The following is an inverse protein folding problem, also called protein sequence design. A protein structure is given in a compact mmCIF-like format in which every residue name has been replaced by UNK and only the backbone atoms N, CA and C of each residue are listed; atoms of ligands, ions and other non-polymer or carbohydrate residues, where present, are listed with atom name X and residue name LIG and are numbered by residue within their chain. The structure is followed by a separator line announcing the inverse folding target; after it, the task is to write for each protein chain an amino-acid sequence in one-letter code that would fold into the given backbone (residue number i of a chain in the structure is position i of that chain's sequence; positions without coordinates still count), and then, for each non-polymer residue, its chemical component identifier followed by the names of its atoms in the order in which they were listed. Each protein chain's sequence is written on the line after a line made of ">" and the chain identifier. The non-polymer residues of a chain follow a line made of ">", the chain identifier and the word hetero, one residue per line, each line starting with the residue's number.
data_IF_867314720552
#
_entry.id   IF_867314720552
#
_cell.length_a   1.000
_cell.length_b   1.000
_cell.length_c   1.000
_cell.angle_alpha   90.00
_cell.angle_beta   90.00
_cell.angle_gamma   90.00
#
_symmetry.space_group_name_H-M   'P 1'
#
loop_
_entity.id
_entity.type
_entity.pdbx_description
1 polymer ?
#
# COMPACT_ATOMS: atom_id res chain seq x y z
N UNK A 1 -34.69 29.25 -0.71
CA UNK A 1 -33.97 27.66 -1.27
C UNK A 1 -32.80 27.97 -0.41
N UNK A 2 -32.39 26.81 0.34
CA UNK A 2 -31.44 26.32 0.44
C UNK A 2 -30.18 25.75 0.14
N UNK A 3 -29.46 26.26 -0.65
CA UNK A 3 -28.29 25.47 -1.69
C UNK A 3 -27.48 24.66 -0.62
N UNK A 4 -27.54 23.18 -0.81
CA UNK A 4 -26.55 21.95 -0.35
C UNK A 4 -25.49 22.60 -1.29
N UNK A 5 -23.96 22.61 -0.44
CA UNK A 5 -22.89 22.52 -0.82
C UNK A 5 -22.07 20.96 -0.87
N UNK A 6 -21.64 20.45 -2.18
CA UNK A 6 -20.75 19.46 -2.34
C UNK A 6 -19.81 19.20 -1.46
N UNK A 7 -19.97 18.44 -0.16
CA UNK A 7 -19.43 17.79 0.88
C UNK A 7 -18.82 16.43 0.20
N UNK A 8 -17.45 16.44 -0.33
CA UNK A 8 -16.97 14.91 -0.68
C UNK A 8 -17.47 14.02 -0.49
N UNK A 9 -18.28 12.90 -1.71
CA UNK A 9 -18.13 11.55 -1.64
C UNK A 9 -17.03 10.76 -0.81
N UNK A 10 -16.58 10.76 0.14
CA UNK A 10 -15.50 9.52 0.99
C UNK A 10 -16.18 8.59 0.74
N UNK A 11 -15.95 7.59 0.16
CA UNK A 11 -16.26 5.82 -0.29
C UNK A 11 -15.92 5.51 0.98
N UNK A 12 -16.97 4.76 1.68
CA UNK A 12 -17.18 4.05 2.93
C UNK A 12 -15.72 2.87 2.52
N UNK A 13 -14.45 3.23 3.12
CA UNK A 13 -13.47 2.35 3.59
C UNK A 13 -13.83 1.10 4.09
N UNK A 14 -13.28 0.26 4.28
CA UNK A 14 -13.33 -1.15 5.07
C UNK A 14 -12.99 -0.58 6.55
N UNK A 15 -13.88 -0.77 7.64
CA UNK A 15 -13.76 -0.15 8.78
C UNK A 15 -12.44 -0.73 9.44
N UNK A 16 -11.29 -1.14 9.28
CA UNK A 16 -10.32 -0.87 10.40
C UNK A 16 -9.81 -0.34 10.64
N UNK A 17 -10.63 0.94 10.55
CA UNK A 17 -10.59 2.20 11.99
C UNK A 17 -10.70 1.40 13.13
N UNK A 18 -10.93 0.47 13.85
CA UNK A 18 -11.83 0.16 15.02
C UNK A 18 -10.52 0.62 15.94
N UNK A 19 -11.02 1.58 16.90
CA UNK A 19 -11.22 1.79 18.02
C UNK A 19 -10.04 1.19 19.21
N UNK A 20 -8.87 0.80 18.41
CA UNK A 20 -7.89 0.37 19.71
C UNK A 20 -6.79 1.31 19.31
N UNK A 21 -6.70 1.52 20.66
CA UNK A 21 -5.13 2.40 21.13
C UNK A 21 -4.39 2.70 19.71
N UNK A 22 -4.41 4.57 20.13
CA UNK A 22 -3.89 5.23 18.86
C UNK A 22 -2.55 4.85 18.60
N UNK A 23 -1.87 4.78 17.74
CA UNK A 23 -0.74 4.83 17.31
C UNK A 23 0.13 3.75 17.59
N UNK A 24 0.05 2.28 17.11
CA UNK A 24 1.08 1.16 16.82
C UNK A 24 0.73 0.38 15.63
N UNK A 25 1.77 0.43 14.62
CA UNK A 25 1.95 0.06 13.59
C UNK A 25 2.76 -1.26 13.90
N UNK A 26 2.06 -2.58 13.88
CA UNK A 26 2.71 -3.49 14.16
C UNK A 26 4.12 -3.84 13.77
N UNK A 27 4.77 -4.26 14.31
CA UNK A 27 6.43 -4.53 14.50
C UNK A 27 7.07 -3.04 13.71
N UNK A 28 6.51 -1.72 13.99
CA UNK A 28 7.41 -0.62 13.92
C UNK A 28 6.95 -0.20 15.85
N UNK A 29 8.44 0.50 16.09
CA UNK A 29 8.67 1.25 17.51
C UNK A 29 7.33 2.28 17.21
N UNK A 30 6.91 2.56 18.72
CA UNK A 30 5.71 3.52 19.21
C UNK A 30 6.34 5.05 18.71
N UNK A 31 7.78 5.59 18.17
CA UNK A 31 8.07 6.66 17.72
C UNK A 31 8.32 6.54 16.42
N UNK A 32 8.41 5.21 15.86
CA UNK A 32 7.97 5.78 13.91
C UNK A 32 6.52 5.28 14.27
N UNK A 33 6.21 4.55 14.85
CA UNK A 33 4.40 5.09 14.24
C UNK A 33 3.76 6.16 14.60
N UNK A 34 4.16 6.73 15.63
CA UNK A 34 3.83 8.25 15.51
C UNK A 34 3.98 9.40 14.59
N UNK A 35 5.44 9.03 13.93
CA UNK A 35 5.89 9.67 12.80
C UNK A 35 5.33 9.70 11.70
N UNK A 36 4.39 8.27 11.28
CA UNK A 36 4.06 7.40 10.41
C UNK A 36 2.51 8.49 10.71
N UNK A 37 1.88 8.11 11.99
CA UNK A 37 0.07 8.83 11.55
C UNK A 37 0.35 10.92 11.41
N UNK A 38 1.59 10.85 12.18
CA UNK A 38 2.02 12.48 11.87
C UNK A 38 2.25 12.77 10.00
N UNK A 39 3.00 11.71 9.61
CA UNK A 39 2.93 12.61 7.94
C UNK A 39 2.33 11.95 7.75
N UNK A 40 1.23 10.91 7.56
CA UNK A 40 -0.67 11.08 6.92
C UNK A 40 -1.07 12.13 7.22
N UNK A 41 -1.32 12.47 8.35
CA UNK A 41 -2.32 13.69 8.71
C UNK A 41 -1.63 14.87 7.97
N UNK A 42 -0.76 15.39 7.73
CA UNK A 42 0.14 16.83 7.31
C UNK A 42 0.70 16.49 6.02
N UNK A 43 0.87 15.49 5.13
CA UNK A 43 1.33 15.51 3.70
C UNK A 43 -0.12 15.78 3.20
N UNK A 44 0.17 16.39 1.93
CA UNK A 44 -0.36 17.22 0.97
C UNK A 44 0.02 15.88 -0.69
N UNK A 45 0.49 14.69 -0.33
CA UNK A 45 1.25 13.42 -0.81
C UNK A 45 -0.36 12.86 -1.37
N UNK A 46 -0.27 13.01 -2.66
CA UNK A 46 -1.94 12.07 -2.80
C UNK A 46 -1.96 10.55 -2.65
N UNK A 47 -3.58 10.13 -2.88
CA UNK A 47 -3.36 9.07 -1.93
C UNK A 47 -2.90 8.67 -0.43
N UNK A 48 -2.04 9.45 0.29
CA UNK A 48 -2.01 8.93 1.18
C UNK A 48 -3.23 9.58 2.03
N UNK A 49 -3.57 8.72 3.38
CA UNK A 49 -4.83 8.94 4.33
C UNK A 49 -4.18 9.11 6.02
N UNK A 50 -5.10 9.24 6.70
CA UNK A 50 -4.90 8.82 7.82
C UNK A 50 -5.13 7.17 8.10
N UNK A 51 -4.40 6.27 8.25
CA UNK A 51 -4.09 4.88 8.34
C UNK A 51 -4.08 4.01 7.04
N UNK A 52 -3.15 4.39 6.07
CA UNK A 52 -2.99 4.72 4.44
C UNK A 52 -1.72 3.41 4.91
N UNK A 53 -1.00 3.61 5.85
CA UNK A 53 0.40 2.75 6.00
C UNK A 53 0.08 0.96 6.40
N UNK A 54 -0.91 1.78 7.76
CA UNK A 54 -1.41 0.48 8.13
C UNK A 54 -2.35 -0.51 7.44
N UNK A 55 -2.71 0.01 6.81
CA UNK A 55 -4.03 -0.76 5.43
C UNK A 55 -2.95 -1.14 4.74
N UNK A 56 -1.99 -0.64 3.90
CA UNK A 56 -1.03 -1.15 3.26
C UNK A 56 -0.49 -2.35 3.23
N UNK A 57 0.42 -1.95 4.55
CA UNK A 57 1.14 -3.51 5.43
C UNK A 57 -0.05 -4.40 5.63
N UNK A 58 -1.12 -4.32 5.89
CA UNK A 58 -1.94 -5.53 6.22
C UNK A 58 -1.96 -5.87 4.76
N UNK A 59 -2.07 -5.72 3.80
CA UNK A 59 -2.47 -6.01 2.46
C UNK A 59 -1.38 -6.10 2.04
N UNK A 60 -0.50 -6.42 2.13
CA UNK A 60 0.74 -6.93 1.61
C UNK A 60 1.80 -8.02 2.33
N UNK A 61 1.04 -7.98 3.72
CA UNK A 61 1.19 -9.51 4.98
C UNK A 61 -0.22 -10.85 4.35
N UNK A 62 -1.46 -9.96 3.99
CA UNK A 62 -2.39 -10.89 3.76
C UNK A 62 -2.00 -11.22 2.42
N UNK A 63 -1.58 -10.89 1.18
CA UNK A 63 -0.84 -11.13 0.12
C UNK A 63 0.22 -12.60 0.61
N UNK A 64 0.97 -12.23 0.92
CA UNK A 64 2.19 -12.96 1.43
C UNK A 64 1.49 -14.24 2.05
N UNK A 65 0.25 -13.93 2.98
CA UNK A 65 0.13 -15.12 3.47
C UNK A 65 -1.14 -16.11 2.61
N UNK A 66 -1.42 -15.77 1.73
CA UNK A 66 -1.84 -16.73 0.76
C UNK A 66 -1.18 -17.85 0.88
N UNK A 67 -1.82 -19.51 0.19
CA UNK A 67 -1.16 -20.29 0.17
C UNK A 67 -0.84 -20.35 -1.40
N UNK A 68 0.51 -21.38 -1.25
CA UNK A 68 1.40 -21.65 -2.71
C UNK A 68 2.81 -21.05 -3.04
N UNK A 69 3.73 -21.95 -3.79
CA UNK A 69 5.39 -21.53 -3.74
C UNK A 69 5.01 -20.28 -4.57
N UNK A 70 4.37 -19.96 -5.44
CA UNK A 70 4.58 -18.77 -6.15
C UNK A 70 2.67 -17.87 -6.43
N UNK A 71 2.60 -16.65 -6.38
CA UNK A 71 1.70 -16.02 -6.38
C UNK A 71 1.65 -15.55 -7.28
N UNK A 72 0.87 -15.22 -7.77
CA UNK A 72 -0.26 -14.10 -8.78
C UNK A 72 -0.13 -13.20 -8.23
N UNK A 73 -0.37 -11.87 -8.90
CA UNK A 73 -1.09 -10.50 -8.35
C UNK A 73 -1.98 -10.26 -9.08
N UNK A 74 -3.18 -10.01 -8.35
CA UNK A 74 -4.22 -9.62 -8.86
C UNK A 74 -4.86 -8.19 -9.29
N UNK A 75 -5.61 -7.86 -10.26
CA UNK A 75 -5.63 -6.38 -10.28
C UNK A 75 -7.11 -6.18 -9.08
N UNK A 76 -6.82 -4.95 -8.71
CA UNK A 76 -7.81 -4.24 -7.84
C UNK A 76 -9.10 -4.25 -8.25
N UNK A 77 -10.39 -4.55 -8.61
CA UNK A 77 -11.35 -5.16 -8.68
C UNK A 77 -12.21 -3.50 -8.37
N UNK A 78 -11.72 -2.78 -7.77
CA UNK A 78 -12.27 -1.27 -7.58
C UNK A 78 -11.45 -0.24 -7.99
N UNK A 79 -12.23 0.86 -8.31
CA UNK A 79 -10.61 1.95 -8.09
C UNK A 79 -10.76 2.42 -7.11
N UNK A 80 -11.65 2.65 -5.70
CA UNK A 80 -11.28 3.41 -4.68
C UNK A 80 -9.99 3.40 -3.77
N UNK A 81 -10.08 4.17 -3.35
CA UNK A 81 -8.16 4.18 -2.73
C UNK A 81 -7.62 3.23 -1.66
N UNK A 82 -8.64 2.62 -0.79
CA UNK A 82 -8.25 1.31 -0.50
C UNK A 82 -8.75 -0.19 -0.38
N UNK A 83 -9.52 -0.22 -1.48
CA UNK A 83 -9.70 -1.34 -2.18
C UNK A 83 -8.67 -1.43 -3.50
N UNK A 84 -8.03 -0.38 -3.91
CA UNK A 84 -7.28 -0.59 -4.67
C UNK A 84 -6.02 -1.36 -4.00
N UNK A 85 -5.56 -1.37 -2.62
CA UNK A 85 -4.48 -1.80 -2.13
C UNK A 85 -4.22 -3.39 -2.04
N UNK A 86 -5.69 -3.94 -2.48
CA UNK A 86 -5.70 -5.16 -2.66
C UNK A 86 -4.88 -5.73 -3.82
N UNK A 87 -4.83 -4.98 -4.92
CA UNK A 87 -3.69 -4.95 -5.09
C UNK A 87 -2.17 -4.50 -4.59
N UNK A 88 -1.36 -5.83 -4.35
CA UNK A 88 -0.14 -5.85 -3.65
C UNK A 88 1.03 -4.81 -4.21
N UNK A 89 0.79 -4.38 -5.65
CA UNK A 89 1.42 -3.31 -5.76
C UNK A 89 1.16 -1.82 -5.81
N UNK A 90 0.08 -2.01 -5.84
CA UNK A 90 -0.68 -0.34 -5.03
C UNK A 90 -0.31 -0.17 -3.82
N UNK A 91 -0.56 -1.58 -2.96
CA UNK A 91 -0.05 -1.28 -1.59
C UNK A 91 1.24 -0.82 -1.41
N UNK A 92 2.23 -1.54 -1.97
CA UNK A 92 3.68 -0.87 -2.28
C UNK A 92 3.87 0.33 -2.73
N UNK A 93 3.25 0.26 -3.53
CA UNK A 93 3.35 1.68 -4.24
C UNK A 93 3.33 2.83 -3.15
N UNK A 94 2.05 2.69 -2.85
CA UNK A 94 1.64 3.42 -1.30
C UNK A 94 2.39 3.76 -0.34
N UNK A 95 3.34 2.67 0.07
CA UNK A 95 4.54 2.22 1.44
C UNK A 95 5.46 3.35 0.92
N UNK A 96 6.00 3.50 -0.60
CA UNK A 96 7.03 4.25 -0.99
C UNK A 96 6.67 5.49 -1.01
N UNK A 97 5.18 5.91 -1.19
CA UNK A 97 5.35 7.38 -1.03
C UNK A 97 4.93 7.66 0.22
N UNK A 98 5.10 6.82 1.46
CA UNK A 98 4.72 7.29 3.04
C UNK A 98 6.62 7.24 3.33
N UNK A 99 7.32 6.22 2.62
CA UNK A 99 9.27 6.32 3.02
C UNK A 99 9.11 7.80 2.58
N UNK A 100 8.97 8.56 1.52
CA UNK A 100 9.35 9.28 1.00
C UNK A 100 9.30 10.67 2.02
N UNK A 101 7.46 10.95 2.67
CA UNK A 101 7.77 12.03 3.62
C UNK A 101 8.11 11.77 4.66
N UNK A 102 8.59 10.54 5.16
CA UNK A 102 9.18 10.56 6.81
C UNK A 102 10.02 11.30 7.46
N UNK A 103 10.24 11.36 7.92
CA UNK A 103 11.96 11.68 8.74
C UNK A 103 12.58 11.08 9.22
N UNK A 104 13.84 11.06 8.82
CA UNK A 104 14.98 10.27 8.58
C UNK A 104 14.91 8.69 9.41
N UNK A 105 14.89 8.92 10.95
CA UNK A 105 14.72 8.25 11.28
C UNK A 105 13.85 6.92 11.68
N UNK A 106 12.42 7.33 11.34
CA UNK A 106 11.26 6.63 10.95
C UNK A 106 11.26 5.95 9.96
N UNK A 107 11.71 6.99 8.68
CA UNK A 107 12.09 6.21 7.30
C UNK A 107 13.18 4.91 7.47
N UNK A 108 14.07 4.93 7.80
CA UNK A 108 15.17 3.82 8.06
C UNK A 108 14.52 2.84 8.71
N UNK A 109 13.65 2.88 9.53
CA UNK A 109 12.86 1.29 10.51
C UNK A 109 11.89 1.08 9.36
N UNK A 110 10.73 1.84 8.70
CA UNK A 110 9.99 1.71 7.59
C UNK A 110 10.68 0.77 6.54
N UNK A 111 11.70 1.34 5.96
CA UNK A 111 12.32 0.76 4.77
C UNK A 111 12.95 -0.72 5.28
N UNK A 112 13.29 -0.84 6.75
CA UNK A 112 14.58 -2.20 7.31
C UNK A 112 12.75 -3.05 7.18
N UNK A 113 11.32 -2.39 7.42
CA UNK A 113 10.71 -3.48 7.54
C UNK A 113 10.32 -3.92 6.23
N UNK A 114 9.92 -2.77 5.16
CA UNK A 114 10.08 -3.09 3.48
C UNK A 114 10.64 -4.30 2.93
N UNK A 115 12.28 -3.88 3.32
CA UNK A 115 13.21 -4.82 2.82
C UNK A 115 12.45 -6.66 3.00
N UNK A 116 12.41 -6.48 4.48
CA UNK A 116 12.06 -7.97 4.58
C UNK A 116 10.64 -8.28 3.68
N UNK A 117 9.53 -7.43 3.33
CA UNK A 117 8.26 -7.61 2.83
C UNK A 117 8.73 -7.66 0.80
N UNK A 118 9.95 -7.04 0.88
CA UNK A 118 10.36 -7.17 -0.48
C UNK A 118 11.10 -8.16 -0.70
N UNK A 119 11.72 -8.63 0.03
CA UNK A 119 12.68 -9.97 0.01
C UNK A 119 11.63 -10.88 -0.37
N UNK A 120 10.67 -11.30 0.54
CA UNK A 120 9.60 -11.91 0.61
C UNK A 120 8.70 -12.05 -1.27
N UNK A 121 8.34 -10.73 -1.27
CA UNK A 121 7.16 -10.58 -2.79
C UNK A 121 8.46 -10.88 -3.44
N UNK A 122 9.68 -10.86 -3.75
CA UNK A 122 10.22 -11.20 -4.69
C UNK A 122 10.66 -12.37 -5.09
N UNK A 123 10.93 -13.08 -3.55
CA UNK A 123 10.74 -14.63 -3.70
C UNK A 123 9.54 -15.40 -4.45
N UNK A 124 8.74 -14.73 -4.21
CA UNK A 124 6.69 -15.58 -3.99
C UNK A 124 6.35 -14.75 -5.00
N UNK A 125 6.46 -13.56 -6.07
CA UNK A 125 5.95 -13.66 -6.94
C UNK A 125 7.30 -13.86 -8.66
N UNK A 126 6.51 -13.83 -9.71
CA UNK A 126 7.15 -14.42 -10.61
C UNK A 126 7.25 -12.92 -11.57
N UNK A 127 8.18 -12.63 -12.17
CA UNK A 127 8.90 -11.91 -13.15
C UNK A 127 7.77 -11.96 -14.20
N UNK A 128 7.17 -10.97 -14.86
CA UNK A 128 6.43 -10.62 -15.66
C UNK A 128 7.36 -10.89 -17.55
N UNK A 129 7.51 -11.96 -17.77
CA UNK A 129 7.95 -11.81 -19.48
C UNK A 129 8.03 -11.10 -20.61
N UNK A 130 6.47 -10.21 -20.35
CA UNK A 130 5.76 -9.09 -20.76
C UNK A 130 5.78 -7.56 -20.38
N UNK A 131 6.45 -7.57 -19.38
CA UNK A 131 6.62 -6.18 -18.81
C UNK A 131 6.97 -4.96 -19.32
N UNK A 132 8.13 -5.70 -20.55
CA UNK A 132 8.44 -4.38 -21.71
C UNK A 132 7.30 -3.97 -22.36
N UNK A 133 5.87 -4.91 -22.76
CA UNK A 133 5.11 -4.31 -23.55
C UNK A 133 4.10 -3.05 -22.27
N UNK A 134 4.08 -3.28 -21.47
CA UNK A 134 2.98 -2.42 -20.85
C UNK A 134 4.00 -0.85 -20.47
N UNK A 135 3.35 0.14 -21.28
CA UNK A 135 4.02 1.46 -21.18
C UNK A 135 3.81 2.18 -20.19
N UNK A 136 2.90 2.27 -19.17
CA UNK A 136 2.72 2.67 -17.91
C UNK A 136 3.40 1.85 -17.21
N UNK A 137 4.26 0.94 -17.32
CA UNK A 137 5.25 0.05 -16.39
C UNK A 137 6.78 0.06 -16.54
N UNK A 138 6.88 0.78 -17.34
CA UNK A 138 8.14 1.42 -18.37
C UNK A 138 9.06 2.22 -17.31
N UNK A 139 10.14 1.86 -16.56
CA UNK A 139 10.71 2.63 -15.29
C UNK A 139 10.08 2.85 -14.33
N UNK A 140 9.09 1.77 -14.08
CA UNK A 140 8.45 1.39 -12.58
C UNK A 140 9.34 0.75 -11.56
N UNK A 141 9.17 0.76 -10.54
CA UNK A 141 9.24 -0.26 -9.42
C UNK A 141 9.82 -1.68 -9.80
N UNK A 142 10.21 -2.44 -9.58
CA UNK A 142 10.48 -3.85 -9.70
C UNK A 142 9.11 -4.62 -9.30
N UNK A 143 8.69 -3.99 -8.52
CA UNK A 143 7.35 -4.63 -8.40
C UNK A 143 6.09 -4.46 -9.14
N UNK A 144 6.08 -3.34 -10.31
CA UNK A 144 5.59 -3.62 -11.29
C UNK A 144 5.72 -4.47 -12.02
N UNK A 145 6.79 -4.77 -12.47
CA UNK A 145 7.61 -5.84 -13.39
C UNK A 145 6.73 -6.91 -13.32
N UNK A 146 6.05 -8.16 -12.43
CA UNK A 146 5.81 -9.02 -12.01
C UNK A 146 4.71 -9.26 -12.61
N UNK A 147 4.41 -10.65 -12.98
CA UNK A 147 3.23 -11.64 -13.37
C UNK A 147 2.13 -11.12 -12.20
N UNK A 148 1.22 -10.75 -13.43
CA UNK A 148 -0.35 -10.51 -12.85
C UNK A 148 -1.06 -11.23 -14.00
N UNK A 149 -2.03 -11.97 -13.03
CA UNK A 149 -3.49 -12.33 -13.72
C UNK A 149 -4.27 -11.57 -14.21
N UNK A 150 -5.18 -12.62 -15.17
CA UNK A 150 -6.09 -12.47 -15.74
C UNK A 150 -7.16 -11.02 -15.07
N UNK A 151 -7.19 -9.97 -15.75
CA UNK A 151 -8.16 -8.94 -14.91
C UNK A 151 -9.46 -9.81 -15.18
N UNK A 152 -10.21 -10.47 -16.14
CA UNK A 152 -11.12 -10.95 -17.05
C UNK A 152 -10.57 -12.45 -17.82
N UNK A 153 -11.06 -13.07 -16.94
CA UNK A 153 -10.85 -14.50 -17.83
C UNK A 153 -11.99 -14.62 -18.51
#
# INVERSE_FOLDING_TARGET
>A
MPRRRPGALRAPHPKLYALHQPYRIDRLSPRTSAAVHRAERETDAEEVWPGATETALYWCRRFLARPGRYLEISYAGCPCPSDSLEDVTEARELLERVVVVLPVPARRELEALLAVLDAELWRRTLPDPFAFRDPRRRGGSWWHHRLRGEPFG
#
